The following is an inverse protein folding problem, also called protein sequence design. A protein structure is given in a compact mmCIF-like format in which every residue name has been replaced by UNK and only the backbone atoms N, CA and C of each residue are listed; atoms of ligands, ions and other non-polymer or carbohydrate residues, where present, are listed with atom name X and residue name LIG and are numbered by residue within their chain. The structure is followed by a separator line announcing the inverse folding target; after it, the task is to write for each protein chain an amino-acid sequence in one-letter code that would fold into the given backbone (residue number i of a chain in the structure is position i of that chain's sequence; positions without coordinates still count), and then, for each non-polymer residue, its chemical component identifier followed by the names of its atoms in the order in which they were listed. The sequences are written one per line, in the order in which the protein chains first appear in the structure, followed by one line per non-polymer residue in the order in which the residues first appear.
data_IF_092892186080
#
_entry.id   IF_092892186080
#
_cell.length_a   1.000
_cell.length_b   1.000
_cell.length_c   1.000
_cell.angle_alpha   90.00
_cell.angle_beta   90.00
_cell.angle_gamma   90.00
#
_symmetry.space_group_name_H-M   'P 1'
#
loop_
_entity.id
_entity.type
_entity.pdbx_description
1 polymer ?
#
# COMPACT_ATOMS: atom_id res chain seq x y z
N UNK A 1 16.60 1.41 28.76
CA UNK A 1 16.35 1.35 27.80
C UNK A 1 15.27 0.63 27.24
N UNK A 2 13.71 0.91 26.69
CA UNK A 2 13.01 0.07 25.60
C UNK A 2 13.53 -0.62 24.33
N UNK A 3 14.07 -1.41 24.58
CA UNK A 3 14.49 -1.75 22.71
C UNK A 3 13.41 -2.34 21.51
N UNK A 4 13.20 -0.97 20.62
CA UNK A 4 12.09 -0.99 19.86
C UNK A 4 12.48 -1.50 18.72
N UNK A 5 12.46 -3.13 18.46
CA UNK A 5 13.12 -3.87 17.90
C UNK A 5 13.05 -3.38 16.22
N UNK A 6 12.26 -2.18 16.21
CA UNK A 6 11.99 -1.97 14.76
C UNK A 6 12.57 -0.68 14.24
N UNK A 7 13.20 -0.65 15.21
CA UNK A 7 13.74 0.97 14.53
C UNK A 7 15.58 0.83 14.44
N UNK A 8 16.11 0.36 13.25
CA UNK A 8 17.34 0.30 12.48
C UNK A 8 17.99 2.16 13.28
N UNK A 9 18.98 2.29 14.26
CA UNK A 9 19.37 3.54 13.78
C UNK A 9 20.55 3.20 13.98
N UNK A 10 21.40 3.96 13.20
CA UNK A 10 22.99 4.00 12.87
C UNK A 10 23.62 5.06 13.45
N UNK A 11 23.80 5.46 14.14
CA UNK A 11 24.56 7.08 14.87
C UNK A 11 25.37 7.42 13.90
N UNK A 12 25.67 8.15 12.91
CA UNK A 12 26.49 8.79 12.00
C UNK A 12 27.01 9.93 12.90
N UNK A 13 28.57 9.23 12.72
CA UNK A 13 29.78 9.64 13.72
C UNK A 13 29.54 11.26 12.74
N UNK A 14 30.37 12.16 13.04
CA UNK A 14 30.00 13.93 12.82
C UNK A 14 31.50 13.33 12.00
N UNK A 15 31.40 13.92 10.92
CA UNK A 15 32.68 13.77 9.88
C UNK A 15 33.11 12.70 9.15
N UNK A 16 32.04 11.22 9.10
CA UNK A 16 31.88 10.17 8.32
C UNK A 16 30.98 10.51 7.48
N UNK A 17 30.94 10.64 6.12
CA UNK A 17 29.95 10.72 4.96
C UNK A 17 29.46 9.41 5.44
N UNK A 18 27.92 9.64 5.36
CA UNK A 18 27.26 8.54 5.34
C UNK A 18 27.20 7.52 4.52
N UNK A 19 27.93 6.17 5.40
CA UNK A 19 28.49 4.75 4.62
C UNK A 19 27.06 3.80 4.03
N UNK A 20 25.88 4.82 4.05
CA UNK A 20 24.71 4.72 3.57
C UNK A 20 24.58 5.04 2.18
N UNK A 21 25.04 4.84 1.33
CA UNK A 21 24.99 5.39 -0.34
C UNK A 21 23.75 4.54 -0.95
N UNK A 22 23.02 3.63 -0.35
CA UNK A 22 21.80 2.59 -1.08
C UNK A 22 20.92 2.47 0.24
N UNK A 23 19.80 2.38 -0.17
CA UNK A 23 17.81 2.09 0.49
C UNK A 23 18.31 0.64 1.39
N UNK A 24 18.49 0.90 2.71
CA UNK A 24 18.50 -0.48 3.58
C UNK A 24 17.51 -1.40 2.60
N UNK A 25 19.12 -2.88 3.02
CA UNK A 25 17.87 -3.97 2.40
C UNK A 25 17.55 -3.94 0.57
N UNK A 26 18.55 -3.65 0.25
CA UNK A 26 18.49 -3.36 -0.88
C UNK A 26 18.35 -4.80 -1.74
N UNK A 27 18.58 -5.70 -1.42
CA UNK A 27 18.87 -7.06 -1.43
C UNK A 27 17.72 -7.81 -0.80
N UNK A 28 16.27 -7.25 0.06
CA UNK A 28 15.24 -7.91 0.42
C UNK A 28 14.19 -7.88 -0.99
N UNK A 29 14.13 -8.87 -1.47
CA UNK A 29 13.37 -9.52 -2.20
C UNK A 29 11.42 -9.53 -1.63
N UNK A 30 11.28 -9.08 -0.78
CA UNK A 30 9.81 -9.36 -0.14
C UNK A 30 9.35 -7.90 0.34
N UNK A 31 9.97 -6.36 0.45
CA UNK A 31 9.72 -5.51 0.61
C UNK A 31 9.78 -3.72 -0.36
N UNK A 32 8.28 -3.17 0.02
CA UNK A 32 8.54 -2.17 -0.78
C UNK A 32 9.24 -1.08 0.15
N UNK A 33 9.82 0.08 -0.37
CA UNK A 33 10.68 1.16 -0.21
C UNK A 33 9.31 2.35 0.11
N UNK A 34 8.90 2.75 1.15
CA UNK A 34 8.44 4.47 1.33
C UNK A 34 9.19 5.34 1.79
N UNK A 35 9.12 6.78 1.17
CA UNK A 35 9.78 7.58 2.15
C UNK A 35 9.14 8.84 2.42
N UNK A 36 9.24 9.50 3.59
CA UNK A 36 8.50 10.41 3.66
C UNK A 36 9.39 11.80 4.08
N UNK A 37 9.15 13.08 3.97
CA UNK A 37 9.59 14.12 5.02
C UNK A 37 8.98 13.97 6.04
N UNK A 38 8.81 14.32 7.54
CA UNK A 38 8.48 14.54 8.52
C UNK A 38 9.00 16.07 9.02
N UNK A 39 8.00 17.04 8.76
CA UNK A 39 8.38 18.17 9.28
C UNK A 39 7.65 18.11 10.29
N UNK A 40 8.13 19.22 11.70
CA UNK A 40 7.14 19.56 13.06
C UNK A 40 7.41 20.88 12.84
N UNK A 41 6.86 21.07 14.07
CA UNK A 41 5.90 22.53 14.19
C UNK A 41 6.98 23.09 14.18
N UNK A 42 6.73 24.91 13.39
CA UNK A 42 8.10 25.64 13.60
C UNK A 42 8.82 26.15 14.68
N UNK A 43 8.27 25.93 16.06
CA UNK A 43 8.58 26.49 17.65
C UNK A 43 9.11 25.43 17.83
N UNK A 44 9.28 23.91 17.69
CA UNK A 44 10.03 22.71 17.86
C UNK A 44 11.60 23.15 18.30
N UNK A 45 11.69 23.61 17.24
CA UNK A 45 13.70 23.77 17.42
C UNK A 45 13.74 22.25 16.62
N UNK A 46 12.97 21.74 15.86
CA UNK A 46 13.50 20.17 15.13
C UNK A 46 13.79 20.38 14.19
N UNK A 47 14.72 20.12 13.40
CA UNK A 47 14.71 20.33 12.00
C UNK A 47 14.04 19.05 11.66
N UNK A 48 13.12 19.38 10.05
CA UNK A 48 13.00 18.21 9.06
C UNK A 48 13.47 16.58 9.22
N UNK A 49 13.28 15.51 9.13
CA UNK A 49 13.52 14.36 9.20
C UNK A 49 12.88 13.59 8.08
N UNK A 50 14.37 13.08 7.03
CA UNK A 50 13.65 12.32 6.03
C UNK A 50 13.87 10.89 6.55
N UNK A 51 12.46 9.79 6.35
CA UNK A 51 12.53 8.68 7.04
C UNK A 51 12.13 7.83 5.49
N UNK A 52 12.98 6.86 5.68
CA UNK A 52 12.78 5.58 4.78
C UNK A 52 12.40 4.66 5.46
N UNK A 53 11.20 3.73 5.11
CA UNK A 53 10.89 2.50 5.89
C UNK A 53 10.35 1.83 4.82
N UNK A 54 10.26 -0.16 5.55
CA UNK A 54 10.17 -0.85 4.38
C UNK A 54 8.58 -1.28 4.92
N UNK A 55 7.35 -1.33 3.77
CA UNK A 55 6.65 -2.37 3.72
C UNK A 55 6.63 -3.60 3.56
N UNK A 56 6.47 -4.38 4.29
CA UNK A 56 6.04 -6.15 3.72
C UNK A 56 5.51 -6.38 2.87
N UNK A 57 5.90 -7.40 2.28
CA UNK A 57 5.01 -8.23 0.62
C UNK A 57 3.39 -8.13 1.50
N UNK A 58 2.99 -8.68 0.64
CA UNK A 58 1.33 -9.31 1.15
C UNK A 58 1.30 -10.64 0.94
N UNK A 59 0.95 -11.37 2.11
CA UNK A 59 0.73 -12.26 2.29
C UNK A 59 -0.63 -13.26 1.95
N UNK A 60 -0.92 -14.16 1.51
CA UNK A 60 -1.14 -15.45 0.54
C UNK A 60 -2.47 -15.30 1.89
N UNK A 61 -4.03 -14.84 1.85
CA UNK A 61 -5.05 -14.99 2.48
C UNK A 61 -5.12 -13.78 3.59
N UNK A 62 -4.35 -12.89 3.46
CA UNK A 62 -4.25 -11.96 4.62
C UNK A 62 -5.07 -10.97 4.14
N UNK A 63 -6.36 -10.55 5.34
CA UNK A 63 -7.47 -10.33 5.33
C UNK A 63 -7.20 -8.16 6.35
N UNK A 64 -7.28 -7.45 5.37
CA UNK A 64 -7.21 -5.66 5.95
C UNK A 64 -8.32 -5.06 4.94
N UNK A 65 -8.26 -3.86 5.42
CA UNK A 65 -9.47 -2.73 4.71
C UNK A 65 -8.16 -2.66 3.13
N UNK A 66 -8.93 -2.39 2.28
CA UNK A 66 -8.45 -2.43 0.97
C UNK A 66 -7.00 -1.50 0.85
N UNK A 67 -7.21 -0.35 1.79
CA UNK A 67 -6.37 0.85 1.49
C UNK A 67 -5.11 0.07 2.27
N UNK A 68 -5.05 -0.78 3.07
CA UNK A 68 -3.84 -1.06 4.19
C UNK A 68 -2.78 -2.00 3.02
N UNK A 69 -3.48 -2.07 1.76
CA UNK A 69 -2.75 -3.04 0.98
C UNK A 69 -1.32 -1.97 -0.17
N UNK A 70 -2.25 -0.84 0.42
CA UNK A 70 -1.23 0.56 -0.72
C UNK A 70 0.24 0.70 -0.61
N UNK A 71 0.51 0.05 -1.57
CA UNK A 71 2.35 0.71 -1.90
C UNK A 71 2.90 -0.53 -0.87
N UNK A 72 2.37 -1.85 -0.96
CA UNK A 72 2.90 -2.90 -0.83
C UNK A 72 2.99 -4.14 -1.61
N UNK A 73 3.96 -4.53 -1.75
CA UNK A 73 4.57 -5.82 -2.81
C UNK A 73 3.53 -7.00 -3.18
N UNK A 74 2.86 -7.29 -3.83
CA UNK A 74 1.99 -8.37 -4.09
C UNK A 74 2.17 -9.65 -4.35
N UNK A 75 3.52 -9.59 -5.09
CA UNK A 75 3.83 -10.86 -5.50
C UNK A 75 2.72 -11.82 -6.15
N UNK A 76 1.94 -11.55 -7.35
CA UNK A 76 1.06 -11.99 -7.63
C UNK A 76 -0.10 -12.68 -6.64
N UNK A 77 -0.38 -12.04 -6.10
CA UNK A 77 -1.84 -11.19 -5.37
C UNK A 77 -2.69 -10.72 -5.73
N UNK A 78 -4.05 -10.63 -5.82
CA UNK A 78 -5.01 -10.01 -6.16
C UNK A 78 -5.80 -9.33 -4.58
N UNK A 79 -5.20 -8.00 -3.80
CA UNK A 79 -5.84 -7.82 -2.74
C UNK A 79 -7.35 -7.31 -3.16
N UNK A 80 -7.74 -7.13 -3.88
CA UNK A 80 -9.33 -6.45 -4.57
C UNK A 80 -9.59 -8.24 -4.93
N UNK A 81 -10.51 -9.08 -3.96
CA UNK A 81 -11.67 -9.73 -4.48
C UNK A 81 -12.28 -9.16 -5.84
N UNK A 82 -12.09 -8.83 -6.91
CA UNK A 82 -12.62 -7.75 -8.07
C UNK A 82 -14.43 -8.01 -7.64
N UNK A 83 -14.95 -9.01 -7.68
CA UNK A 83 -16.36 -8.66 -7.47
C UNK A 83 -17.01 -7.98 -6.33
N UNK A 84 -16.29 -8.19 -5.32
CA UNK A 84 -16.07 -7.03 -3.46
C UNK A 84 -16.16 -5.59 -4.04
N UNK A 85 -15.73 -5.71 -4.96
CA UNK A 85 -15.09 -4.09 -4.72
C UNK A 85 -15.73 -3.31 -5.57
N UNK A 86 -15.92 -4.21 -6.69
CA UNK A 86 -16.89 -3.62 -7.80
C UNK A 86 -18.62 -3.84 -7.91
N UNK A 87 -18.67 -4.66 -6.93
CA UNK A 87 -20.21 -4.68 -6.61
C UNK A 87 -20.22 -3.72 -5.15
N UNK A 88 -19.32 -2.98 -4.33
CA UNK A 88 -19.34 -1.99 -3.73
C UNK A 88 -19.73 -0.42 -4.42
N UNK A 89 -18.70 0.01 -5.59
CA UNK A 89 -18.64 0.28 -6.76
C UNK A 89 -20.17 0.67 -7.18
N UNK A 90 -20.60 -0.28 -7.77
CA UNK A 90 -21.79 -0.28 -8.71
C UNK A 90 -23.24 -0.14 -7.66
N UNK A 91 -23.21 -0.46 -5.92
CA UNK A 91 -23.98 -0.07 -5.05
C UNK A 91 -24.14 1.29 -4.90
N UNK A 92 -23.11 2.10 -4.80
CA UNK A 92 -22.67 2.83 -4.28
C UNK A 92 -23.03 4.05 -5.87
N UNK A 93 -22.62 3.83 -6.49
CA UNK A 93 -23.05 4.46 -8.30
C UNK A 93 -24.53 4.33 -7.89
N UNK A 94 -25.46 3.06 -7.92
CA UNK A 94 -26.73 2.97 -8.17
C UNK A 94 -27.13 3.90 -6.86
N UNK A 95 -27.03 3.89 -5.68
CA UNK A 95 -27.51 4.43 -5.14
C UNK A 95 -27.74 6.20 -5.13
N UNK A 96 -26.85 6.72 -5.91
CA UNK A 96 -27.14 8.51 -6.55
C UNK A 96 -27.13 9.07 -5.05
N UNK A 97 -26.27 9.15 -3.93
CA UNK A 97 -26.31 9.81 -2.70
C UNK A 97 -24.52 10.42 -4.07
N UNK A 98 -24.85 11.74 -4.22
CA UNK A 98 -23.74 12.26 -4.58
C UNK A 98 -22.51 12.33 -4.10
N UNK A 99 -21.68 11.20 -4.51
CA UNK A 99 -20.17 10.99 -3.81
C UNK A 99 -19.31 11.64 -4.82
N UNK A 100 -18.67 12.32 -4.25
CA UNK A 100 -17.08 12.95 -5.07
C UNK A 100 -16.49 11.54 -5.17
N UNK A 101 -15.75 12.02 -6.09
CA UNK A 101 -15.06 10.62 -6.54
C UNK A 101 -14.05 10.39 -5.47
N UNK A 102 -13.24 11.29 -4.64
CA UNK A 102 -12.92 11.14 -3.53
C UNK A 102 -13.53 10.54 -2.41
N UNK A 103 -14.93 10.86 -1.99
CA UNK A 103 -15.33 10.04 -1.38
C UNK A 103 -15.92 8.47 -1.16
N UNK A 104 -15.83 8.36 -2.72
CA UNK A 104 -16.30 7.26 -3.65
C UNK A 104 -14.80 6.39 -3.01
N UNK A 105 -13.72 6.74 -3.62
CA UNK A 105 -12.42 6.37 -3.16
C UNK A 105 -11.83 6.38 -1.84
N UNK A 106 -12.57 7.01 -1.22
CA UNK A 106 -11.41 6.87 0.63
C UNK A 106 -12.91 5.85 1.48
N UNK A 107 -14.33 5.28 0.42
CA UNK A 107 -15.25 4.15 0.53
C UNK A 107 -14.77 3.18 0.43
N UNK A 108 -14.26 3.30 -0.69
CA UNK A 108 -13.70 1.85 -1.28
C UNK A 108 -12.11 1.57 -0.50
N UNK A 109 -11.44 2.35 -0.14
CA UNK A 109 -10.40 2.42 0.65
C UNK A 109 -10.46 1.45 2.29
N UNK A 110 -11.71 1.74 2.71
CA UNK A 110 -12.20 1.28 4.52
C UNK A 110 -12.73 -0.07 4.01
N UNK A 111 -13.11 -0.16 2.56
CA UNK A 111 -14.14 -1.70 2.07
C UNK A 111 -12.72 -2.80 3.02
N UNK A 112 -13.71 -3.73 3.32
CA UNK A 112 -12.74 -5.01 3.66
C UNK A 112 -11.97 -5.67 2.59
N UNK A 113 -11.08 -6.35 2.72
CA UNK A 113 -10.42 -6.95 1.40
C UNK A 113 -9.50 -8.16 2.07
N UNK A 114 -9.27 -9.06 1.27
CA UNK A 114 -8.72 -10.57 1.08
C UNK A 114 -7.45 -10.46 0.00
N UNK A 115 -6.56 -11.00 0.54
CA UNK A 115 -5.20 -11.12 -1.01
C UNK A 115 -5.67 -12.55 -0.83
N UNK A 116 -6.04 -12.95 -2.80
CA UNK A 116 -6.17 -13.92 -3.17
C UNK A 116 -5.01 -14.03 -4.37
N UNK A 117 -4.27 -15.48 -4.07
CA UNK A 117 -3.43 -15.87 -5.67
C UNK A 117 -4.21 -15.36 -7.56
N UNK A 118 -3.77 -14.42 -7.92
CA UNK A 118 -4.41 -13.72 -9.44
C UNK A 118 -4.82 -15.26 -9.93
N UNK A 119 -3.91 -16.25 -9.91
CA UNK A 119 -4.60 -17.38 -10.70
C UNK A 119 -5.93 -18.30 -10.34
N UNK A 120 -6.19 -17.98 -9.11
CA UNK A 120 -7.76 -18.56 -8.40
C UNK A 120 -8.60 -17.35 -8.80
N UNK A 121 -8.47 -16.09 -9.41
CA UNK A 121 -9.21 -14.96 -9.59
C UNK A 121 -9.63 -14.78 -11.42
N UNK A 122 -8.43 -15.41 -12.00
CA UNK A 122 -7.95 -15.01 -13.26
C UNK A 122 -8.72 -16.25 -13.55
N UNK A 123 -10.20 -16.58 -14.10
CA UNK A 123 -11.04 -17.33 -14.33
C UNK A 123 -10.67 -17.43 -15.61
N UNK A 124 -10.17 -18.50 -17.11
CA UNK A 124 -10.19 -18.26 -18.01
C UNK A 124 -11.76 -17.53 -18.47
N UNK A 125 -11.60 -16.60 -19.02
CA UNK A 125 -12.85 -15.90 -20.52
C UNK A 125 -13.01 -16.60 -21.18
N UNK A 126 -14.50 -17.14 -20.85
CA UNK A 126 -15.53 -17.76 -21.65
C UNK A 126 -15.56 -16.85 -22.97
N UNK A 127 -14.73 -17.24 -23.80
CA UNK A 127 -15.16 -15.90 -25.27
C UNK A 127 -16.46 -16.23 -25.27
N UNK A 128 -16.38 -15.25 -25.36
CA UNK A 128 -17.89 -14.24 -25.76
C UNK A 128 -18.93 -13.51 -24.70
N UNK A 129 -18.50 -12.75 -24.02
CA UNK A 129 -19.64 -11.42 -24.42
C UNK A 129 -18.52 -10.02 -23.97
N UNK A 130 -18.06 -8.78 -24.69
CA UNK A 130 -17.81 -8.24 -24.98
C UNK A 130 -17.85 -7.11 -23.62
N UNK A 131 -16.73 -7.09 -22.80
CA UNK A 131 -17.01 -6.36 -21.87
C UNK A 131 -15.50 -5.42 -22.08
N UNK A 132 -14.91 -4.48 -22.94
CA UNK A 132 -14.08 -3.58 -23.41
C UNK A 132 -13.75 -2.54 -22.27
N UNK A 133 -13.64 -2.89 -20.85
CA UNK A 133 -13.21 -2.10 -19.76
C UNK A 133 -11.96 -2.09 -18.70
N UNK A 134 -11.29 -2.39 -19.62
CA UNK A 134 -9.59 -2.02 -18.78
C UNK A 134 -8.91 -1.08 -19.36
N UNK A 135 -8.83 0.38 -19.03
CA UNK A 135 -7.93 1.34 -20.19
C UNK A 135 -8.72 2.49 -19.25
N UNK A 136 -8.13 3.02 -18.19
CA UNK A 136 -8.23 4.09 -17.34
C UNK A 136 -7.94 4.08 -16.04
#
# INVERSE_FOLDING_TARGET
PERLDNLFVHPVAVGQDSAISHYPGQDAEDVTWQDTIITFPADSGVPPLYLVFAKPAVRPLEVDIYGAFNGRLRKGLHVDHMPSQAAIRRHLERYAISFTEKQLKDTLNSAASIAIPSHICSGQLIPDTTLSFFSA
#
